data_IF_177856617108
#
_entry.id   IF_177856617108
#
_cell.length_a   1.000
_cell.length_b   1.000
_cell.length_c   1.000
_cell.angle_alpha   90.00
_cell.angle_beta   90.00
_cell.angle_gamma   90.00
#
_symmetry.space_group_name_H-M   'P 1'
#
loop_
_entity.id
_entity.type
_entity.pdbx_description
1 polymer ?
#
# COMPACT_ATOMS: atom_id res chain seq x y z
N UNK A 1 -9.89 -3.04 18.89
CA UNK A 1 -9.25 -1.64 18.66
C UNK A 1 -8.57 -1.59 17.30
N UNK A 2 -10.10 -1.36 16.33
CA UNK A 2 -9.01 -2.10 14.79
C UNK A 2 -8.49 -0.33 14.09
N UNK A 3 -7.67 0.33 15.01
CA UNK A 3 -7.22 1.24 14.63
C UNK A 3 -5.30 0.69 14.31
N UNK A 4 -5.06 -0.40 14.96
CA UNK A 4 -3.69 -0.63 15.04
C UNK A 4 -3.31 -1.77 13.79
N UNK A 5 -3.95 -2.49 12.66
CA UNK A 5 -3.90 -2.98 11.60
C UNK A 5 -3.88 -2.29 10.57
N UNK A 6 -2.25 -2.28 10.40
CA UNK A 6 -2.07 -1.25 8.62
C UNK A 6 -2.95 -2.00 8.02
N UNK A 7 -3.00 -2.84 7.46
CA UNK A 7 -3.95 -3.67 6.11
C UNK A 7 -5.52 -3.14 6.63
N UNK A 8 -5.86 -2.83 7.37
CA UNK A 8 -7.04 -2.27 7.72
C UNK A 8 -7.29 -0.40 7.23
N UNK A 9 -5.96 0.05 7.42
CA UNK A 9 -6.27 1.30 7.27
C UNK A 9 -6.42 1.97 6.12
N UNK A 10 -6.07 0.50 4.98
CA UNK A 10 -6.33 0.78 3.66
C UNK A 10 -7.26 0.37 3.19
N UNK A 11 -8.63 1.31 3.20
CA UNK A 11 -10.37 0.98 2.68
C UNK A 11 -9.90 0.73 0.93
N UNK A 12 -10.99 0.29 0.56
CA UNK A 12 -11.69 -0.44 -0.98
C UNK A 12 -11.19 1.28 -2.10
N UNK A 13 -11.68 2.40 -1.06
CA UNK A 13 -11.63 3.65 -1.86
C UNK A 13 -10.18 3.91 -2.14
N UNK A 14 -9.45 3.56 -0.80
CA UNK A 14 -7.55 4.13 -1.16
C UNK A 14 -7.00 3.01 -2.37
N UNK A 15 -7.55 1.91 -2.19
CA UNK A 15 -6.79 0.80 -3.15
C UNK A 15 -7.09 1.08 -4.52
N UNK A 16 -8.82 1.53 -4.47
CA UNK A 16 -9.33 2.32 -5.99
C UNK A 16 -8.14 3.28 -6.34
N UNK A 17 -7.87 4.63 -5.48
CA UNK A 17 -7.51 5.61 -6.18
C UNK A 17 -5.89 5.03 -6.33
N UNK A 18 -5.12 4.15 -5.48
CA UNK A 18 -3.65 3.55 -5.90
C UNK A 18 -3.47 3.30 -7.41
N UNK A 19 -4.53 2.24 -7.23
CA UNK A 19 -4.60 1.03 -8.40
C UNK A 19 -4.79 2.21 -9.58
N UNK A 20 -5.36 3.27 -10.19
CA UNK A 20 -5.54 4.20 -11.04
C UNK A 20 -4.59 5.15 -11.32
N UNK A 21 -3.87 5.44 -10.17
CA UNK A 21 -2.40 5.90 -9.97
C UNK A 21 -1.17 5.36 -10.93
N UNK A 22 -1.13 3.65 -10.46
CA UNK A 22 -0.68 2.93 -10.94
C UNK A 22 -0.58 2.63 -12.20
N UNK A 23 -1.67 2.38 -12.88
CA UNK A 23 -2.19 2.26 -14.41
C UNK A 23 -1.54 3.44 -15.11
N UNK A 24 -2.12 4.60 -14.43
CA UNK A 24 -1.54 6.21 -14.92
C UNK A 24 0.11 5.89 -15.30
N UNK A 25 0.52 5.83 -14.47
CA UNK A 25 2.28 5.27 -14.53
C UNK A 25 2.49 4.63 -15.58
N UNK A 26 2.12 3.65 -15.24
CA UNK A 26 2.17 2.34 -16.42
C UNK A 26 2.31 2.43 -17.74
N UNK A 27 0.87 3.38 -17.80
CA UNK A 27 0.71 3.82 -19.41
C UNK A 27 2.10 4.83 -19.87
N UNK A 28 2.60 5.34 -19.32
CA UNK A 28 3.64 6.00 -19.58
C UNK A 28 4.76 6.23 -19.45
N UNK A 29 5.16 4.64 -19.21
CA UNK A 29 6.24 3.59 -19.00
C UNK A 29 6.23 2.03 -19.20
N UNK A 30 6.46 2.05 -20.83
CA UNK A 30 5.88 0.87 -21.57
C UNK A 30 7.34 -0.20 -20.99
N UNK A 31 8.12 0.28 -20.53
CA UNK A 31 9.05 -1.15 -19.76
C UNK A 31 8.69 -1.49 -18.49
N UNK A 32 7.75 -0.96 -17.62
CA UNK A 32 7.10 -1.74 -16.56
C UNK A 32 6.50 -2.94 -16.64
N UNK A 33 7.33 -4.21 -16.01
CA UNK A 33 7.13 -5.02 -16.11
C UNK A 33 6.14 -5.59 -14.73
N UNK A 34 5.89 -4.95 -13.65
CA UNK A 34 5.00 -5.42 -12.74
C UNK A 34 4.71 -4.63 -12.16
N UNK A 35 3.55 -4.68 -11.08
CA UNK A 35 2.65 -3.61 -10.19
C UNK A 35 2.70 -4.33 -9.30
N UNK A 36 2.88 -4.36 -7.56
CA UNK A 36 3.22 -4.60 -6.61
C UNK A 36 2.18 -3.26 -5.56
N UNK A 37 1.60 -3.82 -5.04
CA UNK A 37 0.82 -2.95 -3.64
C UNK A 37 0.94 -3.51 -2.54
N UNK A 38 1.99 -2.83 -1.64
CA UNK A 38 2.70 -2.79 -0.52
C UNK A 38 1.87 -1.95 0.49
N UNK A 39 1.95 -2.23 1.15
CA UNK A 39 1.61 -1.03 2.69
C UNK A 39 2.73 -1.02 3.92
N UNK A 40 3.08 0.04 4.45
CA UNK A 40 4.20 0.50 5.04
C UNK A 40 3.71 1.33 6.51
N UNK A 41 3.60 0.57 7.55
CA UNK A 41 3.59 0.78 8.73
C UNK A 41 4.47 1.37 9.68
N UNK A 42 4.46 2.72 9.99
CA UNK A 42 4.97 3.79 10.16
C UNK A 42 4.21 3.58 11.90
N UNK A 43 5.48 3.12 13.34
CA UNK A 43 4.54 3.24 14.11
C UNK A 43 5.56 4.13 15.50
N UNK A 44 5.20 5.10 16.08
CA UNK A 44 6.07 5.94 16.98
C UNK A 44 5.93 5.12 18.40
N UNK A 45 7.39 4.84 19.11
CA UNK A 45 6.81 3.65 20.16
C UNK A 45 7.84 4.81 21.12
N UNK A 46 8.37 5.82 20.57
CA UNK A 46 8.51 6.57 21.95
C UNK A 46 9.46 8.03 20.99
N UNK A 47 9.93 9.39 21.74
CA UNK A 47 10.52 10.34 21.11
C UNK A 47 12.22 9.98 20.12
N UNK A 48 11.70 10.56 19.06
CA UNK A 48 12.71 10.43 17.97
C UNK A 48 12.84 8.29 17.47
N UNK A 49 11.73 7.75 17.87
CA UNK A 49 12.01 6.56 17.79
C UNK A 49 11.04 5.52 16.88
N UNK A 50 10.61 5.10 15.89
CA UNK A 50 9.58 4.51 15.40
C UNK A 50 9.87 3.22 15.12
N UNK A 51 9.01 2.24 15.09
CA UNK A 51 8.94 1.23 14.21
C UNK A 51 8.38 0.77 13.07
N UNK A 52 9.16 0.24 12.15
CA UNK A 52 8.43 0.04 10.39
C UNK A 52 8.31 -1.39 10.81
N UNK A 53 6.97 -1.54 9.74
CA UNK A 53 6.13 -2.90 9.49
C UNK A 53 6.14 -2.72 8.14
N UNK A 54 6.50 -3.72 6.94
CA UNK A 54 6.30 -3.96 5.62
C UNK A 54 5.58 -4.52 5.88
N UNK A 55 4.10 -4.88 4.97
CA UNK A 55 3.43 -5.69 4.24
C UNK A 55 3.46 -6.13 2.68
N UNK A 56 4.42 -6.63 2.49
CA UNK A 56 4.74 -7.12 1.34
C UNK A 56 3.58 -7.41 0.66
N UNK A 57 3.02 -7.23 -0.60
CA UNK A 57 1.80 -7.60 -1.41
C UNK A 57 0.59 -7.49 -0.86
N UNK A 58 0.40 -6.46 0.13
CA UNK A 58 -0.74 -6.36 0.98
C UNK A 58 -2.07 -6.70 0.37
N UNK A 59 -1.75 -6.21 -1.02
CA UNK A 59 -3.79 -6.39 -1.58
C UNK A 59 -3.35 -7.20 -2.97
N UNK A 60 -4.33 -8.56 -3.33
CA UNK A 60 -3.69 -8.72 -4.84
C UNK A 60 -4.43 -7.54 -6.04
N UNK A 61 -4.10 -7.97 -6.78
CA UNK A 61 -4.34 -7.06 -7.79
C UNK A 61 -5.58 -8.04 -8.38
N UNK A 62 -5.73 -9.13 -7.98
CA UNK A 62 -6.80 -10.00 -8.88
C UNK A 62 -7.89 -10.40 -7.77
N UNK A 63 -8.44 -9.45 -6.76
CA UNK A 63 -9.87 -9.47 -6.53
C UNK A 63 -10.70 -9.26 -7.62
N UNK A 64 -11.79 -10.14 -8.36
CA UNK A 64 -12.84 -9.31 -9.28
C UNK A 64 -13.51 -8.52 -8.80
#
# INVERSE_FOLDING_TARGET
DDSIMPELAVNRAKQEKYRTLALMYAALHPALTSIRFDVVAINLVAPSTASLRHLIGAFSWDEQ
#
